data_IF_772347010323
#
_entry.id   IF_772347010323
#
_cell.length_a   1.000
_cell.length_b   1.000
_cell.length_c   1.000
_cell.angle_alpha   90.00
_cell.angle_beta   90.00
_cell.angle_gamma   90.00
#
_symmetry.space_group_name_H-M   'P 1'
#
loop_
_entity.id
_entity.type
_entity.pdbx_description
1 polymer ?
#
# COMPACT_ATOMS: atom_id res chain seq x y z
N UNK A 1 -3.38 11.99 7.72
CA UNK A 1 -3.44 10.51 7.73
C UNK A 1 -4.38 9.67 7.69
N UNK A 2 -5.65 9.76 8.38
CA UNK A 2 -6.79 8.96 7.83
C UNK A 2 -6.98 8.91 6.33
N UNK A 3 -7.17 10.19 5.84
CA UNK A 3 -7.44 10.22 4.41
C UNK A 3 -6.46 9.95 3.72
N UNK A 4 -5.19 9.77 3.80
CA UNK A 4 -3.96 9.19 3.19
C UNK A 4 -4.13 7.57 3.19
N UNK A 5 -4.25 7.13 4.01
CA UNK A 5 -4.73 5.79 4.33
C UNK A 5 -5.63 4.98 3.57
N UNK A 6 -6.39 6.24 3.53
CA UNK A 6 -7.77 5.41 2.24
C UNK A 6 -7.77 5.37 0.88
N UNK A 7 -6.79 6.66 0.77
CA UNK A 7 -6.08 6.69 -0.91
C UNK A 7 -5.28 5.76 -0.81
N UNK A 8 -4.42 5.41 -0.05
CA UNK A 8 -3.64 4.62 -0.32
C UNK A 8 -4.19 2.91 -0.57
N UNK A 9 -4.76 2.84 0.40
CA UNK A 9 -5.92 1.20 0.52
C UNK A 9 -6.71 1.26 -0.77
N UNK A 10 -6.99 2.02 -1.29
CA UNK A 10 -7.59 2.71 -3.08
C UNK A 10 -6.87 2.03 -3.72
N UNK A 11 -5.57 2.84 -3.40
CA UNK A 11 -4.61 2.42 -4.42
C UNK A 11 -4.35 1.07 -5.01
N UNK A 12 -3.87 0.51 -3.63
CA UNK A 12 -3.55 -0.98 -3.54
C UNK A 12 -4.41 -2.52 -4.02
N UNK A 13 -6.13 -1.81 -3.81
CA UNK A 13 -7.01 -2.72 -4.05
C UNK A 13 -7.30 -2.48 -5.92
N UNK A 14 -7.00 -1.72 -6.41
CA UNK A 14 -7.14 -1.44 -8.06
C UNK A 14 -5.65 -1.94 -8.37
N UNK A 15 -4.23 -1.69 -7.74
CA UNK A 15 -3.10 -2.19 -7.98
C UNK A 15 -2.51 -3.29 -7.55
N UNK A 16 -3.12 -4.76 -7.65
CA UNK A 16 -2.96 -6.21 -6.80
C UNK A 16 -1.30 -6.03 -6.03
N UNK A 17 -0.40 -5.68 -7.53
CA UNK A 17 0.86 -6.11 -6.83
C UNK A 17 1.66 -4.41 -7.79
N UNK A 18 2.25 -4.07 -6.73
CA UNK A 18 3.51 -2.64 -7.70
C UNK A 18 4.57 -3.24 -6.74
N UNK A 19 5.75 -2.79 -7.91
CA UNK A 19 7.13 -2.86 -7.23
C UNK A 19 7.24 -1.56 -6.33
N UNK A 20 8.01 -2.07 -5.58
CA UNK A 20 8.50 -0.67 -4.36
C UNK A 20 8.82 0.64 -4.46
N UNK A 21 9.49 1.09 -5.47
CA UNK A 21 10.00 2.11 -6.14
C UNK A 21 8.53 3.01 -6.72
N UNK A 22 7.79 2.26 -7.74
CA UNK A 22 6.54 2.92 -7.50
C UNK A 22 5.44 3.28 -7.17
N UNK A 23 5.57 2.12 -6.27
CA UNK A 23 4.15 2.59 -4.56
C UNK A 23 4.55 3.97 -4.13
N UNK A 24 5.78 4.06 -4.04
CA UNK A 24 6.12 5.23 -3.52
C UNK A 24 6.20 6.72 -4.47
N UNK A 25 6.09 6.55 -5.71
CA UNK A 25 5.91 7.57 -6.89
C UNK A 25 4.39 7.56 -6.71
N UNK A 26 3.88 6.62 -6.65
CA UNK A 26 2.56 7.27 -7.17
C UNK A 26 1.42 7.69 -6.28
N UNK A 27 1.84 6.98 -4.76
CA UNK A 27 0.89 7.43 -3.50
C UNK A 27 1.74 9.07 -3.80
N UNK A 28 3.28 9.52 -3.57
CA UNK A 28 3.50 11.02 -3.88
C UNK A 28 2.36 11.63 -4.38
N UNK A 29 2.50 11.31 -6.10
CA UNK A 29 1.74 11.72 -7.18
C UNK A 29 0.22 11.83 -6.64
N UNK A 30 -0.38 11.28 -5.78
CA UNK A 30 -1.63 11.19 -5.15
C UNK A 30 -1.93 12.35 -3.95
N UNK A 31 -0.39 12.73 -3.95
CA UNK A 31 -0.55 13.64 -2.65
C UNK A 31 -0.30 13.45 -1.34
N UNK A 32 0.04 12.15 -0.81
CA UNK A 32 0.47 11.72 0.36
C UNK A 32 2.20 11.91 0.65
N UNK A 33 2.25 12.89 1.62
CA UNK A 33 3.58 12.60 2.15
C UNK A 33 4.27 12.59 2.54
N UNK A 34 4.11 11.50 3.16
CA UNK A 34 4.93 10.27 4.02
C UNK A 34 4.63 9.00 3.13
N UNK A 35 4.37 8.55 1.82
CA UNK A 35 4.25 6.92 1.34
C UNK A 35 4.93 6.00 2.54
N UNK A 36 6.04 6.03 2.37
CA UNK A 36 6.81 4.87 3.39
C UNK A 36 6.41 5.09 4.44
N UNK A 37 5.54 5.97 5.55
CA UNK A 37 4.53 5.63 7.00
C UNK A 37 3.36 5.00 6.50
N UNK A 38 2.97 5.49 5.32
CA UNK A 38 1.41 4.80 5.32
C UNK A 38 1.94 3.19 4.49
N UNK A 39 2.34 3.20 3.97
CA UNK A 39 3.28 1.85 3.94
C UNK A 39 3.44 1.19 4.60
N UNK A 40 4.36 1.29 5.49
CA UNK A 40 4.46 0.72 6.69
C UNK A 40 3.34 0.36 7.40
N UNK A 41 2.40 1.41 7.68
CA UNK A 41 1.07 0.77 8.44
C UNK A 41 0.04 -0.30 7.50
N UNK A 42 -0.29 -0.05 6.26
CA UNK A 42 -0.64 -0.77 5.61
C UNK A 42 -0.45 -2.10 6.35
N UNK A 43 1.03 -2.46 6.16
CA UNK A 43 1.98 -3.71 6.18
C UNK A 43 1.68 -4.33 7.85
N UNK A 44 1.43 -3.22 8.42
CA UNK A 44 0.95 -3.27 10.02
C UNK A 44 -0.75 -3.52 10.18
N UNK A 45 -1.34 -3.11 9.19
CA UNK A 45 -2.81 -3.81 8.74
C UNK A 45 -3.20 -4.74 8.40
N UNK A 46 -2.16 -5.73 7.39
CA UNK A 46 -2.03 -6.92 7.20
C UNK A 46 -3.18 -6.36 5.79
N UNK A 47 -3.16 -4.95 4.93
CA UNK A 47 -3.70 -4.67 3.87
C UNK A 47 -3.33 -5.32 2.87
N UNK A 48 -1.74 -4.98 2.91
CA UNK A 48 -0.68 -5.23 2.13
C UNK A 48 0.40 -6.39 2.48
N UNK A 49 1.10 -7.15 1.70
CA UNK A 49 2.34 -7.97 2.21
C UNK A 49 3.59 -7.21 1.41
N UNK A 50 4.59 -7.63 1.73
CA UNK A 50 6.04 -7.23 1.41
C UNK A 50 6.60 -8.42 0.61
N UNK A 51 6.66 -8.59 -0.62
CA UNK A 51 7.10 -9.49 -1.65
C UNK A 51 8.68 -9.03 -1.64
N UNK A 52 9.52 -9.63 -2.73
CA UNK A 52 11.01 -9.17 -3.02
C UNK A 52 10.64 -8.33 -3.97
N UNK A 53 10.91 -6.98 -3.30
CA UNK A 53 11.09 -5.65 -4.69
C UNK A 53 9.62 -5.50 -5.19
N UNK A 54 8.63 -5.58 -4.06
CA UNK A 54 6.89 -5.15 -4.15
C UNK A 54 6.18 -5.57 -3.42
N UNK A 55 4.55 -4.64 -3.26
CA UNK A 55 3.54 -4.26 -2.19
C UNK A 55 2.72 -5.62 -3.13
N UNK A 56 2.07 -6.22 -2.12
CA UNK A 56 0.57 -7.04 -2.81
C UNK A 56 -0.35 -6.87 -1.65
N UNK A 57 -1.51 -6.77 -2.70
CA UNK A 57 -2.97 -6.54 -1.51
C UNK A 57 -3.08 -7.83 -1.22
N UNK A 58 -3.34 -8.13 0.39
CA UNK A 58 -3.44 -9.37 1.19
C UNK A 58 -5.10 -9.58 0.55
N UNK A 59 -5.34 -10.87 0.25
CA UNK A 59 -6.89 -11.11 -0.41
C UNK A 59 -7.51 -11.35 1.43
N UNK A 60 -8.68 -11.32 1.54
CA UNK A 60 -9.48 -11.67 2.63
C UNK A 60 -9.25 -13.00 2.96
N UNK A 61 -9.06 -13.76 2.24
CA UNK A 61 -8.93 -15.33 1.89
C UNK A 61 -7.85 -15.82 2.19
N UNK A 62 -6.75 -14.77 2.87
CA UNK A 62 -5.51 -15.43 3.22
C UNK A 62 -4.78 -14.81 4.65
N UNK A 63 -6.19 -14.61 5.53
CA UNK A 63 -5.99 -13.80 6.68
C UNK A 63 -6.44 -15.92 7.98
N UNK A 64 -5.21 -16.18 7.61
CA UNK A 64 -5.10 -16.71 8.60
C UNK A 64 -5.29 -16.66 10.46
#
# INVERSE_FOLDING_TARGET
MERDLEVAIKYFKTNVSVGEIAAVRDLKGLGIKEPEKIIAKLLEMGIIDKGEGCYNLVRESEKK
#
